data_IF_734173238574
#
_entry.id   IF_734173238574
#
_cell.length_a   1.000
_cell.length_b   1.000
_cell.length_c   1.000
_cell.angle_alpha   90.00
_cell.angle_beta   90.00
_cell.angle_gamma   90.00
#
_symmetry.space_group_name_H-M   'P 1'
#
loop_
_entity.id
_entity.type
_entity.pdbx_description
1 polymer ?
#
# COMPACT_ATOMS: atom_id res chain seq x y z
N UNK A 1 -14.38 -30.81 -3.99
CA UNK A 1 -13.08 -30.58 -5.27
C UNK A 1 -12.14 -29.17 -4.45
N UNK A 2 -11.06 -29.59 -3.98
CA UNK A 2 -9.83 -28.33 -3.61
C UNK A 2 -9.81 -27.14 -4.31
N UNK A 3 -10.13 -26.56 -5.11
CA UNK A 3 -9.64 -25.29 -5.74
C UNK A 3 -8.44 -24.57 -4.97
N UNK A 4 -7.24 -25.46 -5.61
CA UNK A 4 -5.93 -24.63 -5.22
C UNK A 4 -6.27 -23.74 -6.23
N UNK A 5 -6.86 -22.31 -5.68
CA UNK A 5 -6.38 -20.94 -6.01
C UNK A 5 -5.24 -20.60 -5.57
N UNK A 6 -4.39 -21.29 -7.14
CA UNK A 6 -3.03 -20.49 -7.37
C UNK A 6 -3.09 -18.80 -6.57
N UNK A 7 -2.60 -18.59 -5.31
CA UNK A 7 -2.54 -17.05 -5.08
C UNK A 7 -1.87 -16.38 -5.85
N UNK A 8 -2.42 -15.62 -6.66
CA UNK A 8 -1.09 -14.91 -7.64
C UNK A 8 -0.26 -14.43 -7.02
N UNK A 9 1.25 -14.96 -7.51
CA UNK A 9 2.60 -14.68 -7.16
C UNK A 9 2.26 -13.04 -7.43
N UNK A 10 2.18 -12.26 -6.32
CA UNK A 10 2.71 -10.67 -7.36
C UNK A 10 3.87 -10.45 -6.16
N UNK A 11 4.47 -9.33 -6.92
CA UNK A 11 5.83 -8.70 -6.46
C UNK A 11 5.51 -7.64 -5.75
N UNK A 12 5.74 -7.41 -4.79
CA UNK A 12 6.25 -5.96 -4.28
C UNK A 12 7.74 -5.45 -4.74
N UNK A 13 7.95 -4.03 -4.79
CA UNK A 13 8.81 -3.70 -5.70
C UNK A 13 9.88 -3.21 -4.75
N UNK A 14 10.66 -3.17 -4.30
CA UNK A 14 12.14 -2.48 -3.53
C UNK A 14 11.80 -1.37 -3.75
N UNK A 15 12.23 -0.62 -2.33
CA UNK A 15 11.72 0.65 -1.92
C UNK A 15 10.56 0.67 -0.96
N UNK A 16 9.54 -0.05 -1.57
CA UNK A 16 8.35 0.34 -0.71
C UNK A 16 8.71 -0.04 0.79
N UNK A 17 7.72 1.08 1.34
CA UNK A 17 7.48 0.92 2.64
C UNK A 17 6.10 0.41 3.11
N UNK A 18 6.43 -0.32 4.07
CA UNK A 18 5.10 -1.55 4.68
C UNK A 18 4.97 -1.01 5.67
N UNK A 19 4.05 -0.57 6.83
CA UNK A 19 3.76 -0.63 7.90
C UNK A 19 2.80 -1.81 8.70
N UNK A 20 3.75 -2.86 9.33
CA UNK A 20 3.78 -3.64 10.37
C UNK A 20 3.39 -3.23 11.56
N UNK A 21 2.02 -3.63 12.08
CA UNK A 21 1.67 -2.91 13.43
C UNK A 21 2.33 -1.09 13.27
N UNK A 22 2.82 -1.01 14.78
CA UNK A 22 3.26 0.06 14.57
C UNK A 22 4.57 0.97 14.37
N UNK A 23 5.38 -0.68 13.73
CA UNK A 23 6.76 -0.74 13.02
C UNK A 23 6.56 -0.37 11.68
N UNK A 24 7.41 0.72 11.30
CA UNK A 24 7.88 0.57 9.68
C UNK A 24 8.67 -0.09 8.78
N UNK A 25 8.72 -0.60 7.80
CA UNK A 25 9.85 -1.22 7.08
C UNK A 25 9.97 -1.10 5.90
N UNK A 26 11.09 -1.07 5.54
CA UNK A 26 11.18 -0.28 4.06
C UNK A 26 11.95 -1.64 3.32
N UNK A 27 11.14 -2.00 2.22
CA UNK A 27 12.00 -3.22 0.98
C UNK A 27 13.17 -3.37 0.77
N UNK A 28 14.04 -3.87 0.86
CA UNK A 28 15.86 -3.63 0.17
C UNK A 28 15.35 -4.14 -0.93
N UNK A 29 14.66 -4.94 -1.31
CA UNK A 29 14.83 -5.90 -2.61
C UNK A 29 13.50 -6.04 -2.68
N UNK A 30 13.17 -6.82 -4.41
CA UNK A 30 11.36 -6.84 -4.48
C UNK A 30 11.33 -7.97 -3.80
N UNK A 31 10.32 -8.31 -3.11
CA UNK A 31 9.78 -9.38 -2.51
C UNK A 31 8.51 -9.78 -3.39
N UNK A 32 8.53 -11.30 -3.50
CA UNK A 32 7.15 -12.02 -3.58
C UNK A 32 6.59 -12.01 -2.82
N UNK A 33 5.10 -11.81 -2.87
CA UNK A 33 4.54 -12.75 -1.76
C UNK A 33 3.23 -13.11 -2.27
N UNK A 34 2.47 -14.16 -1.43
CA UNK A 34 2.00 -15.26 -2.32
C UNK A 34 0.54 -14.13 -1.71
N UNK A 35 -0.24 -13.33 -2.41
CA UNK A 35 -1.38 -12.41 -2.22
C UNK A 35 -1.65 -12.01 -3.44
N UNK A 36 -2.87 -11.70 -3.71
CA UNK A 36 -3.79 -11.51 -4.65
C UNK A 36 -3.07 -9.87 -5.10
N UNK A 37 -3.55 -9.57 -6.42
CA UNK A 37 -2.45 -8.09 -6.86
C UNK A 37 -3.56 -7.35 -6.57
N UNK A 38 -4.61 -7.17 -5.99
CA UNK A 38 -5.36 -6.25 -4.88
C UNK A 38 -5.04 -5.59 -3.89
N UNK A 39 -4.38 -7.10 -3.21
CA UNK A 39 -3.61 -6.51 -2.47
C UNK A 39 -2.28 -5.63 -1.97
N UNK A 40 -1.53 -6.39 -3.27
CA UNK A 40 -0.61 -5.75 -3.98
C UNK A 40 -0.45 -4.30 -4.19
N UNK A 41 -1.74 -3.42 -4.76
CA UNK A 41 -2.23 -2.72 -5.15
C UNK A 41 -2.72 -1.33 -4.27
N UNK A 42 -3.00 -2.18 -3.37
CA UNK A 42 -3.73 -1.49 -1.58
C UNK A 42 -2.43 -1.31 -0.77
N UNK A 43 -1.17 -2.46 -1.08
CA UNK A 43 0.30 -1.73 -0.11
C UNK A 43 0.68 -0.68 -1.06
N UNK A 44 1.11 -0.70 -2.26
CA UNK A 44 2.05 0.89 -3.49
C UNK A 44 0.80 1.72 -2.98
N UNK A 45 -0.27 1.37 -2.80
CA UNK A 45 -1.35 2.82 -2.90
C UNK A 45 -0.85 3.13 -1.15
N UNK A 46 -0.95 2.77 -0.53
CA UNK A 46 -0.87 2.70 0.86
C UNK A 46 0.55 3.83 1.35
N UNK A 47 1.23 3.71 0.66
CA UNK A 47 2.63 4.20 0.39
C UNK A 47 2.54 5.10 -0.06
N UNK A 48 1.86 5.30 -1.09
CA UNK A 48 1.77 6.61 -1.91
C UNK A 48 0.59 7.47 -0.83
N UNK A 49 -0.50 7.08 -0.33
CA UNK A 49 -0.98 7.71 0.55
C UNK A 49 -0.43 8.48 1.39
N UNK A 50 0.42 7.76 2.13
CA UNK A 50 1.24 8.09 3.23
C UNK A 50 2.68 9.01 3.10
N UNK A 51 3.18 8.92 1.60
CA UNK A 51 4.14 10.19 1.36
C UNK A 51 3.69 11.53 0.42
N UNK A 52 3.06 11.35 0.13
CA UNK A 52 2.10 12.40 -0.86
C UNK A 52 1.20 13.12 0.11
N UNK A 53 0.89 12.71 1.58
CA UNK A 53 0.10 13.62 2.48
C UNK A 53 -0.84 13.87 1.82
N UNK A 54 -1.61 12.84 1.14
CA UNK A 54 -2.82 13.00 0.53
C UNK A 54 -3.36 12.32 2.16
N UNK A 55 -3.70 13.15 3.23
CA UNK A 55 -5.02 13.16 3.96
C UNK A 55 -6.22 13.12 3.30
N UNK A 56 -6.75 12.16 3.01
CA UNK A 56 -8.40 12.26 2.73
C UNK A 56 -8.87 13.81 3.42
N UNK A 57 -8.60 14.74 3.24
CA UNK A 57 -9.38 15.92 3.54
C UNK A 57 -10.52 15.78 3.17
N UNK A 58 -11.50 14.51 4.24
CA UNK A 58 -12.85 15.06 4.51
C UNK A 58 -13.05 16.60 4.61
N UNK A 59 -13.40 17.24 3.26
CA UNK A 59 -14.22 18.43 3.40
C UNK A 59 -14.11 19.30 4.58
N UNK A 60 -13.08 19.86 4.81
CA UNK A 60 -12.84 20.79 5.75
C UNK A 60 -12.23 22.39 4.65
N UNK A 61 -13.46 22.69 4.32
CA UNK A 61 -13.39 23.99 3.26
C UNK A 61 -12.62 24.96 3.50
N UNK A 62 -11.59 25.36 3.27
CA UNK A 62 -10.63 26.42 3.35
C UNK A 62 -11.66 27.03 2.96
N UNK A 63 -12.19 28.08 3.25
CA UNK A 63 -12.87 29.35 3.23
C UNK A 63 -11.60 30.31 3.29
N UNK A 64 -10.65 30.24 2.59
CA UNK A 64 -9.34 31.59 2.43
C UNK A 64 -10.44 32.94 2.81
N UNK A 65 -10.45 33.50 3.79
CA UNK A 65 -10.54 35.05 3.76
C UNK A 65 -9.71 35.94 3.26
N UNK A 66 -9.78 36.63 2.34
CA UNK A 66 -8.80 37.72 1.73
C UNK A 66 -10.13 38.94 1.56
#
# INVERSE_FOLDING_TARGET
>A
MGGNQELERGVIPKGTRIKLYEGRVTLIEDVVVDANQEWIDKVIQDEKDFYCGVARTGNSSLISSD
#
